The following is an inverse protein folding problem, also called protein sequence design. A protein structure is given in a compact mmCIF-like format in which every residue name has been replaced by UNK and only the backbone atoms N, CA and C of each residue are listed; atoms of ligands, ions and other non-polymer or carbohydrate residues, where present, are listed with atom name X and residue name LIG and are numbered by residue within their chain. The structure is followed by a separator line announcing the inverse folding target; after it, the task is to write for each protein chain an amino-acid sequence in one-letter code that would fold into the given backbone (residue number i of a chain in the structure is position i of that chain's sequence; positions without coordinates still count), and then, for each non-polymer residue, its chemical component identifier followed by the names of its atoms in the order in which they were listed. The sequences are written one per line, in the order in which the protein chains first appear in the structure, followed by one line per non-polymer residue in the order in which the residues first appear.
data_IF_328573759988
#
_entry.id   IF_328573759988
#
_cell.length_a   1.000
_cell.length_b   1.000
_cell.length_c   1.000
_cell.angle_alpha   90.00
_cell.angle_beta   90.00
_cell.angle_gamma   90.00
#
_symmetry.space_group_name_H-M   'P 1'
#
loop_
_entity.id
_entity.type
_entity.pdbx_description
1 polymer ?
#
# COMPACT_ATOMS: atom_id res chain seq x y z
N UNK A 1 -54.87 -39.35 29.48
CA UNK A 1 -53.29 -39.20 28.87
C UNK A 1 -52.73 -38.80 28.05
N UNK A 2 -53.76 -38.50 26.86
CA UNK A 2 -53.61 -37.79 26.21
C UNK A 2 -53.86 -36.29 26.19
N UNK A 3 -54.35 -35.79 26.41
CA UNK A 3 -54.42 -33.86 27.25
C UNK A 3 -53.23 -33.75 27.75
N UNK A 4 -52.79 -34.73 28.57
CA UNK A 4 -51.21 -34.15 29.08
C UNK A 4 -50.03 -33.96 28.52
N UNK A 5 -50.22 -35.41 27.28
CA UNK A 5 -49.49 -35.15 26.47
C UNK A 5 -49.28 -33.68 25.29
N UNK A 6 -50.38 -33.76 25.17
CA UNK A 6 -50.80 -32.72 24.12
C UNK A 6 -50.10 -30.98 24.48
N UNK A 7 -50.54 -31.14 26.17
CA UNK A 7 -50.16 -29.72 26.75
C UNK A 7 -48.57 -29.80 26.81
N UNK A 8 -47.88 -31.11 27.45
CA UNK A 8 -46.13 -31.29 27.22
C UNK A 8 -45.69 -30.91 25.85
N UNK A 9 -46.40 -31.15 24.64
CA UNK A 9 -45.68 -30.95 23.24
C UNK A 9 -45.97 -29.50 22.95
N UNK A 10 -46.82 -28.78 23.69
CA UNK A 10 -47.15 -27.05 23.26
C UNK A 10 -45.75 -26.91 24.22
N UNK A 11 -45.90 -26.55 25.40
CA UNK A 11 -44.47 -26.19 26.17
C UNK A 11 -43.29 -26.26 25.63
N UNK A 12 -43.10 -27.78 25.09
CA UNK A 12 -42.06 -27.58 24.78
C UNK A 12 -41.56 -27.12 23.09
N UNK A 13 -42.87 -26.89 22.30
CA UNK A 13 -42.17 -25.85 21.08
C UNK A 13 -42.82 -24.65 21.41
N UNK A 14 -43.02 -24.11 22.07
CA UNK A 14 -43.02 -22.38 22.88
C UNK A 14 -41.63 -21.75 23.58
N UNK A 15 -40.84 -23.51 24.22
CA UNK A 15 -39.84 -22.92 24.69
C UNK A 15 -38.47 -23.09 23.52
N UNK A 16 -38.89 -22.90 21.90
CA UNK A 16 -37.61 -22.72 21.16
C UNK A 16 -37.53 -21.65 21.26
N UNK A 17 -38.47 -20.38 21.24
CA UNK A 17 -38.39 -18.98 20.65
C UNK A 17 -38.03 -18.04 21.42
N UNK A 18 -37.22 -18.39 22.25
CA UNK A 18 -36.21 -17.38 23.08
C UNK A 18 -34.47 -17.63 22.90
N UNK A 19 -34.58 -17.25 21.40
CA UNK A 19 -33.42 -16.50 20.92
C UNK A 19 -33.35 -15.41 21.49
N UNK A 20 -32.27 -14.81 22.35
CA UNK A 20 -31.98 -13.33 22.38
C UNK A 20 -31.47 -12.67 21.56
N UNK A 21 -32.07 -11.86 21.10
CA UNK A 21 -30.95 -11.49 19.46
C UNK A 21 -30.14 -10.36 20.31
N UNK A 22 -29.01 -10.33 20.50
CA UNK A 22 -27.96 -9.41 20.41
C UNK A 22 -27.87 -8.17 19.64
N UNK A 23 -27.87 -7.43 20.30
CA UNK A 23 -27.75 -5.89 19.34
C UNK A 23 -26.26 -5.37 19.88
N UNK A 24 -25.57 -4.84 18.00
CA UNK A 24 -24.31 -3.96 18.80
C UNK A 24 -24.46 -2.76 18.11
N UNK A 25 -24.44 -1.46 18.67
CA UNK A 25 -24.29 -0.74 18.29
C UNK A 25 -22.87 -0.27 18.55
N UNK A 26 -22.20 0.70 17.23
CA UNK A 26 -20.72 1.20 17.75
C UNK A 26 -21.03 2.96 16.87
N UNK A 27 -20.19 4.01 17.18
CA UNK A 27 -19.92 4.93 16.29
C UNK A 27 -18.63 4.98 15.94
N UNK A 28 -18.74 5.06 15.10
CA UNK A 28 -17.17 4.96 13.59
C UNK A 28 -16.92 6.62 13.77
N UNK A 29 -15.40 7.16 13.77
CA UNK A 29 -15.00 8.45 13.70
C UNK A 29 -13.47 7.84 13.30
N UNK A 30 -12.99 9.07 12.56
CA UNK A 30 -11.91 8.94 12.06
C UNK A 30 -10.99 9.17 13.64
N UNK A 31 -9.55 8.53 13.02
CA UNK A 31 -8.62 7.98 14.47
C UNK A 31 -7.88 9.48 14.69
N UNK A 32 -7.84 10.65 13.73
CA UNK A 32 -6.63 11.49 13.84
C UNK A 32 -7.70 13.46 14.10
N UNK A 33 -8.87 13.17 13.02
CA UNK A 33 -9.38 14.16 13.15
C UNK A 33 -10.97 14.04 13.92
N UNK A 34 -11.29 13.40 14.73
CA UNK A 34 -12.31 12.33 15.38
C UNK A 34 -13.74 13.03 14.89
N UNK A 35 -13.79 12.88 13.47
CA UNK A 35 -15.12 13.31 12.90
C UNK A 35 -15.42 11.92 12.54
N UNK A 36 -16.84 12.19 12.07
CA UNK A 36 -17.46 10.85 12.59
C UNK A 36 -17.80 10.56 11.21
N UNK A 37 -17.81 8.90 10.54
CA UNK A 37 -17.28 8.30 9.31
C UNK A 37 -18.33 8.02 9.22
N UNK A 38 -19.17 8.83 7.92
CA UNK A 38 -20.15 8.05 7.40
C UNK A 38 -20.07 6.77 6.35
N UNK A 39 -21.07 5.70 6.49
CA UNK A 39 -20.76 4.76 5.47
C UNK A 39 -19.77 3.54 5.50
N UNK A 40 -18.99 3.69 6.55
CA UNK A 40 -18.31 2.41 7.38
C UNK A 40 -19.07 0.91 7.36
N UNK A 41 -18.53 0.50 6.44
CA UNK A 41 -19.39 -1.16 6.55
C UNK A 41 -19.08 -2.05 7.75
N UNK A 42 -19.40 -2.06 8.77
CA UNK A 42 -19.37 -3.24 9.52
C UNK A 42 -19.84 -4.83 9.27
N UNK A 43 -18.84 -5.79 9.58
CA UNK A 43 -19.56 -7.24 8.78
C UNK A 43 -18.99 -8.10 9.84
N UNK A 44 -20.02 -8.88 10.84
CA UNK A 44 -19.88 -10.18 11.48
C UNK A 44 -18.90 -11.38 11.10
N UNK A 45 -17.67 -11.74 10.87
CA UNK A 45 -17.00 -12.44 10.54
C UNK A 45 -17.57 -13.70 10.50
N UNK A 46 -17.73 -14.49 9.44
CA UNK A 46 -17.81 -15.79 9.23
C UNK A 46 -19.52 -15.64 9.07
N UNK A 47 -19.81 -14.64 8.75
CA UNK A 47 -21.34 -14.48 8.38
C UNK A 47 -21.64 -13.57 7.06
N UNK A 48 -22.88 -13.33 6.86
CA UNK A 48 -23.29 -12.40 5.73
C UNK A 48 -24.25 -11.12 6.52
N UNK A 49 -24.02 -11.02 8.12
CA UNK A 49 -24.40 -10.24 8.57
C UNK A 49 -23.48 -9.09 8.94
N UNK A 50 -24.21 -8.03 8.72
CA UNK A 50 -23.25 -6.53 8.61
C UNK A 50 -24.39 -5.67 8.31
N UNK A 51 -24.00 -4.53 8.89
CA UNK A 51 -24.35 -3.01 8.59
C UNK A 51 -23.26 -1.58 8.38
N UNK A 52 -23.92 -0.85 7.53
CA UNK A 52 -23.24 0.45 7.67
C UNK A 52 -23.50 1.57 8.48
N UNK A 53 -22.18 2.35 8.51
CA UNK A 53 -22.78 3.91 9.48
C UNK A 53 -23.91 4.88 8.64
N UNK A 54 -24.46 5.23 9.57
CA UNK A 54 -25.56 6.13 8.87
C UNK A 54 -24.83 7.85 9.30
N UNK A 55 -25.84 8.87 9.02
CA UNK A 55 -25.27 10.00 8.82
C UNK A 55 -25.01 10.24 10.34
N UNK A 56 -24.88 9.83 11.32
CA UNK A 56 -24.50 10.23 12.43
C UNK A 56 -23.50 9.23 12.96
N UNK A 57 -22.53 8.54 12.08
CA UNK A 57 -21.82 7.55 12.31
C UNK A 57 -22.16 6.28 12.64
N UNK A 58 -23.61 5.94 13.02
CA UNK A 58 -24.21 5.25 14.39
C UNK A 58 -24.03 3.72 12.99
N UNK A 59 -23.53 2.63 13.89
CA UNK A 59 -23.83 1.19 13.06
C UNK A 59 -24.71 0.49 13.99
N UNK A 60 -25.63 -0.29 13.45
CA UNK A 60 -26.74 -1.41 14.10
C UNK A 60 -26.42 -2.52 13.56
N UNK A 61 -25.67 -3.76 14.25
CA UNK A 61 -25.69 -4.98 13.79
C UNK A 61 -26.72 -5.94 14.50
N UNK A 62 -28.11 -6.74 14.18
CA UNK A 62 -28.73 -7.39 15.22
C UNK A 62 -28.37 -8.51 14.44
N UNK A 63 -28.78 -9.65 15.59
CA UNK A 63 -29.05 -10.95 15.45
C UNK A 63 -27.90 -11.93 15.69
N UNK A 64 -27.22 -11.33 16.11
CA UNK A 64 -25.72 -11.46 16.79
C UNK A 64 -25.77 -12.91 17.83
N UNK A 65 -24.99 -13.89 17.68
CA UNK A 65 -24.86 -14.93 18.29
C UNK A 65 -24.49 -15.07 19.59
N UNK A 66 -24.46 -15.30 20.49
CA UNK A 66 -23.85 -15.39 21.88
C UNK A 66 -22.20 -16.01 21.43
N UNK A 67 -21.70 -15.38 22.81
CA UNK A 67 -20.12 -15.93 22.80
C UNK A 67 -19.12 -15.13 22.04
N UNK A 68 -17.99 -15.29 22.02
CA UNK A 68 -16.93 -14.59 21.27
C UNK A 68 -17.00 -14.47 20.00
N UNK A 69 -17.46 -13.25 19.46
CA UNK A 69 -17.51 -12.51 17.95
C UNK A 69 -16.52 -11.40 17.36
N UNK A 70 -15.98 -11.80 16.20
CA UNK A 70 -15.42 -10.73 15.49
C UNK A 70 -16.19 -9.58 14.74
N UNK A 71 -16.15 -8.69 14.58
CA UNK A 71 -16.33 -6.96 13.96
C UNK A 71 -15.24 -7.05 13.06
N UNK A 72 -15.79 -6.77 11.97
CA UNK A 72 -14.67 -5.81 10.95
C UNK A 72 -14.88 -4.91 10.46
N UNK A 73 -14.69 -4.08 10.63
CA UNK A 73 -14.21 -2.17 10.35
C UNK A 73 -14.09 -2.60 8.77
N UNK A 74 -14.44 -1.90 7.86
CA UNK A 74 -13.55 -0.67 6.74
C UNK A 74 -14.33 0.01 5.93
N UNK A 75 -13.70 0.73 5.77
CA UNK A 75 -13.83 2.32 4.89
C UNK A 75 -13.29 2.73 3.96
N UNK A 76 -13.19 3.06 2.63
CA UNK A 76 -12.43 3.76 1.97
C UNK A 76 -11.34 4.82 2.28
N UNK A 77 -10.47 4.10 2.09
CA UNK A 77 -8.82 5.35 2.71
C UNK A 77 -8.72 4.58 3.51
N UNK A 78 -9.23 4.13 4.36
CA UNK A 78 -8.86 3.70 5.85
C UNK A 78 -8.26 2.21 5.97
N UNK A 79 -7.77 2.15 7.23
CA UNK A 79 -7.20 0.52 7.23
C UNK A 79 -8.27 -0.24 7.84
N UNK A 80 -8.37 -1.52 7.35
CA UNK A 80 -9.56 -2.17 8.41
C UNK A 80 -8.65 -2.32 9.10
N UNK A 81 -10.16 -2.55 10.39
CA UNK A 81 -9.78 -2.90 11.96
C UNK A 81 -10.89 -3.68 12.20
N UNK A 82 -10.53 -5.37 12.98
CA UNK A 82 -10.81 -6.05 13.71
C UNK A 82 -11.34 -6.07 15.09
N UNK A 83 -12.10 -6.17 15.46
CA UNK A 83 -12.11 -6.14 16.88
C UNK A 83 -13.18 -7.42 17.44
N UNK A 84 -13.06 -8.03 18.75
CA UNK A 84 -13.27 -8.57 19.24
C UNK A 84 -14.63 -8.57 20.40
N UNK A 85 -15.66 -8.70 20.44
CA UNK A 85 -16.85 -8.78 21.33
C UNK A 85 -17.06 -9.86 22.10
N UNK A 86 -17.64 -10.35 23.40
CA UNK A 86 -18.67 -11.14 23.96
C UNK A 86 -19.50 -10.84 23.72
N UNK A 87 -21.07 -11.67 23.42
CA UNK A 87 -22.17 -11.26 23.39
C UNK A 87 -22.62 -12.46 24.46
N UNK A 88 -23.56 -12.16 25.27
CA UNK A 88 -24.71 -10.27 25.52
C UNK A 88 -22.88 -9.62 25.74
N UNK A 89 -23.08 -8.48 25.48
CA UNK A 89 -22.70 -6.76 25.74
C UNK A 89 -22.97 -6.69 27.72
N UNK A 90 -22.24 -6.61 27.69
CA UNK A 90 -22.45 -5.90 29.25
C UNK A 90 -23.08 -4.32 29.43
N UNK A 91 -22.66 -3.66 28.86
CA UNK A 91 -23.73 -2.37 28.39
C UNK A 91 -24.06 -1.98 26.77
N UNK A 92 -25.37 -1.66 26.66
CA UNK A 92 -26.27 -1.03 25.71
C UNK A 92 -25.90 -0.34 24.83
N UNK A 93 -24.50 1.19 25.44
CA UNK A 93 -24.30 1.75 24.86
C UNK A 93 -23.52 2.14 23.95
N UNK A 94 -23.70 2.26 23.05
CA UNK A 94 -22.97 2.71 21.63
C UNK A 94 -21.16 2.74 21.80
N UNK A 95 -20.19 1.99 21.45
CA UNK A 95 -18.68 1.36 21.65
C UNK A 95 -18.18 2.75 20.29
N UNK A 96 -17.44 3.21 20.72
CA UNK A 96 -16.69 3.86 20.12
C UNK A 96 -15.31 3.24 19.04
N UNK A 97 -15.79 4.01 17.82
CA UNK A 97 -14.20 3.13 17.09
C UNK A 97 -13.66 4.03 16.30
N UNK A 98 -12.37 3.64 16.43
CA UNK A 98 -11.52 4.70 15.67
C UNK A 98 -10.86 4.19 14.10
N UNK A 99 -11.03 4.56 13.39
CA UNK A 99 -10.33 3.99 12.03
C UNK A 99 -8.96 4.94 11.50
N UNK A 100 -8.07 4.28 11.35
CA UNK A 100 -6.77 5.09 10.95
C UNK A 100 -6.97 5.26 9.45
N UNK A 101 -6.60 6.57 8.79
CA UNK A 101 -6.67 6.76 7.42
C UNK A 101 -5.21 5.80 6.49
N UNK A 102 -5.45 5.03 5.57
CA UNK A 102 -4.77 4.15 5.23
C UNK A 102 -3.69 4.96 4.21
N UNK A 103 -2.57 5.31 4.85
CA UNK A 103 -1.69 6.45 4.75
C UNK A 103 -0.98 5.47 3.14
N UNK A 104 -1.06 4.29 2.82
CA UNK A 104 -1.00 3.93 1.50
C UNK A 104 -1.23 3.96 0.48
N UNK A 105 -3.22 4.18 0.65
CA UNK A 105 -3.13 4.43 -0.58
C UNK A 105 -3.36 5.80 -1.16
N UNK A 106 -3.00 6.95 -0.02
CA UNK A 106 -3.47 8.24 -0.55
C UNK A 106 -1.63 8.82 -1.17
N UNK A 107 -0.90 8.08 -0.80
CA UNK A 107 0.47 8.43 -1.30
C UNK A 107 0.51 9.40 -3.04
N UNK A 108 -0.38 10.89 -3.03
CA UNK A 108 -0.23 11.16 -4.41
C UNK A 108 1.26 11.25 -4.72
N UNK A 109 1.71 10.37 -5.73
CA UNK A 109 2.86 10.46 -6.76
C UNK A 109 3.06 11.80 -7.57
N UNK A 110 3.91 12.48 -6.45
CA UNK A 110 4.61 14.15 -6.72
C UNK A 110 5.69 13.64 -7.87
N UNK A 111 5.79 14.20 -8.94
CA UNK A 111 7.00 14.05 -9.77
C UNK A 111 8.17 15.27 -9.35
N UNK A 112 9.17 14.92 -8.48
CA UNK A 112 10.11 15.82 -8.14
C UNK A 112 11.20 16.36 -9.28
N UNK A 113 11.16 15.11 -10.40
CA UNK A 113 12.29 15.60 -11.50
C UNK A 113 12.00 16.27 -12.37
N UNK A 114 10.68 16.97 -12.79
CA UNK A 114 10.37 17.90 -13.33
C UNK A 114 10.86 19.41 -12.72
N UNK A 115 10.95 19.56 -11.70
CA UNK A 115 11.52 20.97 -11.03
C UNK A 115 10.07 20.91 -10.57
N UNK A 116 9.39 20.88 -10.42
CA UNK A 116 7.84 21.52 -9.83
C UNK A 116 6.98 20.58 -8.94
N UNK A 117 6.23 20.85 -8.21
CA UNK A 117 4.94 19.80 -7.69
C UNK A 117 3.63 19.42 -8.25
N UNK A 118 4.56 18.88 -9.65
CA UNK A 118 3.40 18.24 -10.79
C UNK A 118 2.70 16.87 -10.81
N UNK A 119 1.70 16.71 -10.79
CA UNK A 119 1.21 15.16 -10.90
C UNK A 119 1.63 15.09 -11.76
N UNK A 120 1.59 13.28 -11.80
CA UNK A 120 1.83 12.49 -13.52
C UNK A 120 0.21 12.71 -14.51
N UNK A 121 -0.27 13.42 -13.82
CA UNK A 121 -1.84 13.69 -14.95
C UNK A 121 -1.58 14.75 -16.05
N UNK A 122 -0.38 16.08 -15.12
CA UNK A 122 -0.11 17.16 -15.32
C UNK A 122 0.97 17.65 -16.62
N UNK A 123 1.66 16.04 -16.86
CA UNK A 123 2.97 16.56 -17.39
C UNK A 123 3.02 15.74 -19.08
N UNK A 124 3.38 16.08 -20.06
CA UNK A 124 3.29 16.07 -21.02
C UNK A 124 4.03 14.73 -21.84
N UNK A 125 5.24 14.36 -20.71
CA UNK A 125 5.86 13.53 -21.71
C UNK A 125 5.54 12.13 -20.55
N UNK A 126 6.08 11.52 -21.26
CA UNK A 126 6.23 10.07 -20.73
C UNK A 126 6.49 10.18 -19.24
N UNK A 127 6.05 9.74 -18.35
CA UNK A 127 6.66 9.38 -16.88
C UNK A 127 6.14 8.43 -16.57
N UNK A 128 7.24 7.52 -15.95
CA UNK A 128 6.78 6.34 -15.10
C UNK A 128 7.56 6.51 -13.96
N UNK A 129 6.97 5.65 -12.82
CA UNK A 129 7.56 5.49 -11.84
C UNK A 129 7.28 4.64 -10.86
N UNK A 130 8.17 3.76 -10.28
CA UNK A 130 8.32 2.62 -9.39
C UNK A 130 8.36 3.20 -8.03
N UNK A 131 7.35 2.28 -7.40
CA UNK A 131 6.58 3.16 -6.13
C UNK A 131 7.54 2.29 -4.97
N UNK A 132 7.53 2.69 -3.86
CA UNK A 132 8.35 1.75 -2.44
C UNK A 132 7.66 0.50 -2.61
N UNK A 133 6.24 0.13 -2.77
CA UNK A 133 5.30 -1.27 -2.62
C UNK A 133 7.03 -2.33 -3.79
N UNK A 134 7.17 -2.01 -4.87
CA UNK A 134 7.71 -2.48 -5.55
C UNK A 134 8.81 -2.36 -5.38
N UNK A 135 9.55 -1.13 -5.48
CA UNK A 135 11.15 -1.33 -5.12
C UNK A 135 11.61 -2.46 -3.52
N UNK A 136 10.62 -2.51 -2.76
CA UNK A 136 10.35 -3.55 -1.64
C UNK A 136 10.22 -4.84 -2.27
N UNK A 137 9.16 -5.51 -3.18
CA UNK A 137 9.26 -6.91 -3.49
C UNK A 137 10.62 -7.06 -4.28
N UNK A 138 10.75 -6.12 -5.16
CA UNK A 138 12.08 -6.44 -6.34
C UNK A 138 13.47 -6.19 -5.28
N UNK A 139 12.97 -5.45 -4.35
CA UNK A 139 14.69 -5.46 -4.02
C UNK A 139 15.33 -6.38 -3.14
N UNK A 140 14.06 -7.55 -2.50
CA UNK A 140 13.98 -8.85 -1.71
C UNK A 140 14.73 -9.68 -3.02
N UNK A 141 14.34 -9.59 -4.07
CA UNK A 141 14.92 -10.81 -5.37
C UNK A 141 16.38 -10.55 -5.44
N UNK A 142 17.05 -9.43 -5.49
CA UNK A 142 18.41 -8.84 -5.55
C UNK A 142 18.44 -7.81 -5.29
N UNK A 143 19.34 -7.60 -3.94
CA UNK A 143 19.44 -6.26 -3.19
C UNK A 143 20.65 -5.28 -3.78
N UNK A 144 21.53 -5.80 -4.72
CA UNK A 144 22.39 -4.99 -4.73
C UNK A 144 22.29 -4.30 -6.16
N UNK A 145 21.16 -4.36 -6.92
CA UNK A 145 21.09 -4.51 -8.52
C UNK A 145 20.07 -3.66 -9.07
N UNK A 146 19.95 -2.57 -9.14
CA UNK A 146 19.30 -1.67 -9.60
C UNK A 146 18.69 -1.73 -10.71
N UNK A 147 19.62 -2.54 -11.90
CA UNK A 147 19.17 -2.57 -13.32
C UNK A 147 17.99 -3.49 -13.90
N UNK A 148 17.76 -4.41 -12.36
CA UNK A 148 16.79 -5.42 -12.64
C UNK A 148 15.31 -4.72 -12.62
N UNK A 149 15.27 -3.58 -11.45
CA UNK A 149 14.16 -2.91 -11.70
C UNK A 149 13.68 -2.23 -12.62
N UNK A 150 14.97 -1.30 -13.64
CA UNK A 150 15.19 -0.58 -14.88
C UNK A 150 14.53 -1.45 -15.60
N UNK A 151 15.01 -2.94 -15.99
CA UNK A 151 14.78 -3.66 -16.58
C UNK A 151 13.11 -3.90 -17.33
N UNK A 152 12.20 -3.94 -16.33
CA UNK A 152 11.10 -4.00 -16.77
C UNK A 152 10.40 -2.96 -16.94
N UNK A 153 11.01 -1.78 -16.72
CA UNK A 153 9.95 -0.73 -17.41
C UNK A 153 9.95 -0.71 -18.83
N UNK A 154 9.01 -0.31 -19.51
CA UNK A 154 9.18 -0.40 -20.95
C UNK A 154 9.67 0.09 -21.26
N UNK A 155 10.70 0.16 -22.20
CA UNK A 155 11.30 0.41 -23.60
C UNK A 155 12.84 1.19 -22.84
N UNK A 156 13.34 0.55 -21.67
CA UNK A 156 14.58 0.92 -21.27
C UNK A 156 15.25 -0.58 -20.86
N UNK A 157 16.41 -0.52 -21.58
CA UNK A 157 17.16 -2.08 -21.74
C UNK A 157 18.63 -1.85 -21.08
N UNK A 158 19.07 -2.68 -19.61
CA UNK A 158 19.82 -2.69 -19.37
C UNK A 158 20.77 -3.85 -20.16
N UNK A 159 22.33 -3.26 -20.51
CA UNK A 159 23.04 -4.06 -21.45
C UNK A 159 24.54 -4.24 -20.56
N UNK A 160 24.32 -5.82 -20.13
CA UNK A 160 26.00 -5.48 -19.71
C UNK A 160 26.81 -5.96 -21.02
N UNK A 161 28.21 -5.16 -20.78
CA UNK A 161 28.90 -4.54 -21.70
C UNK A 161 29.91 -4.86 -21.11
N UNK A 162 30.50 -5.69 -19.92
CA UNK A 162 31.57 -6.85 -19.55
C UNK A 162 31.11 -7.43 -18.47
N UNK A 163 31.31 -9.19 -18.76
CA UNK A 163 30.69 -9.99 -18.03
C UNK A 163 32.11 -10.14 -17.09
N UNK A 164 33.37 -9.88 -16.95
CA UNK A 164 33.97 -9.58 -15.70
C UNK A 164 33.92 -9.05 -14.77
N UNK A 165 33.66 -7.18 -15.18
CA UNK A 165 33.56 -6.25 -14.59
C UNK A 165 31.92 -5.96 -14.01
N UNK A 166 31.44 -6.56 -14.83
CA UNK A 166 29.65 -6.22 -14.43
C UNK A 166 29.32 -5.65 -15.05
N UNK A 167 30.37 -4.11 -15.82
CA UNK A 167 29.66 -3.09 -16.12
C UNK A 167 28.30 -3.11 -16.93
N UNK A 168 27.74 -2.10 -17.42
CA UNK A 168 25.81 -2.57 -17.65
C UNK A 168 26.19 -0.78 -18.69
N UNK A 169 25.55 -0.32 -19.32
CA UNK A 169 24.98 0.32 -19.58
C UNK A 169 23.14 0.50 -19.81
N UNK A 170 22.02 0.92 -19.66
CA UNK A 170 21.15 1.66 -19.87
C UNK A 170 20.87 2.13 -21.09
N UNK A 171 19.93 1.98 -21.60
CA UNK A 171 19.69 2.72 -23.06
C UNK A 171 18.22 3.34 -22.70
N UNK A 172 17.21 4.24 -23.15
CA UNK A 172 15.84 4.42 -23.19
C UNK A 172 16.05 4.56 -24.60
N UNK A 173 14.54 3.73 -25.11
CA UNK A 173 14.10 4.15 -26.41
C UNK A 173 15.25 3.69 -27.53
N UNK A 174 16.17 2.78 -27.22
CA UNK A 174 17.17 2.68 -27.85
C UNK A 174 18.73 3.55 -28.25
N UNK A 175 18.66 4.48 -27.64
CA UNK A 175 19.52 5.60 -27.27
C UNK A 175 20.68 5.49 -26.16
N UNK A 176 21.69 5.37 -26.17
CA UNK A 176 23.11 5.02 -26.23
C UNK A 176 22.97 5.93 -24.41
N UNK A 177 23.49 5.48 -23.54
CA UNK A 177 23.20 5.55 -21.90
C UNK A 177 23.76 7.12 -21.64
N UNK A 178 24.76 7.53 -22.43
CA UNK A 178 25.43 8.71 -22.74
C UNK A 178 24.21 9.92 -23.19
N UNK A 179 23.48 9.53 -23.43
CA UNK A 179 21.93 10.56 -23.13
C UNK A 179 21.48 10.09 -22.30
N UNK A 180 21.73 9.26 -21.29
CA UNK A 180 20.11 9.15 -20.51
C UNK A 180 21.18 10.01 -18.92
N UNK A 181 20.44 10.56 -18.31
CA UNK A 181 21.18 11.30 -17.06
C UNK A 181 20.39 10.85 -16.13
N UNK A 182 21.16 10.20 -14.91
CA UNK A 182 20.85 9.87 -13.81
C UNK A 182 20.65 10.85 -12.58
N UNK A 183 19.70 11.21 -11.57
CA UNK A 183 19.89 11.77 -10.47
C UNK A 183 19.38 10.80 -9.74
N UNK A 184 20.05 11.82 -8.16
CA UNK A 184 19.62 11.17 -7.10
C UNK A 184 19.54 12.57 -5.98
N UNK A 185 17.99 12.05 -5.87
CA UNK A 185 17.07 13.31 -5.10
C UNK A 185 17.01 14.48 -5.57
N UNK A 186 17.16 14.59 -7.14
CA UNK A 186 17.11 16.23 -8.22
C UNK A 186 18.50 16.19 -8.20
N UNK A 187 20.02 15.48 -8.19
CA UNK A 187 20.89 16.06 -8.35
C UNK A 187 21.69 15.04 -9.50
N UNK A 188 22.56 15.51 -10.15
CA UNK A 188 23.29 14.89 -11.29
C UNK A 188 24.04 14.06 -10.57
N UNK A 189 23.93 12.48 -11.06
CA UNK A 189 25.17 11.70 -10.14
C UNK A 189 26.17 11.76 -11.27
N UNK A 190 27.13 11.27 -11.03
CA UNK A 190 28.30 11.68 -11.65
C UNK A 190 28.23 11.16 -13.21
N UNK A 191 28.57 11.76 -13.93
CA UNK A 191 29.08 11.71 -15.62
C UNK A 191 29.48 10.65 -15.92
N UNK A 192 28.28 9.67 -16.30
CA UNK A 192 28.31 8.31 -17.24
C UNK A 192 28.03 7.14 -16.17
N UNK A 193 27.27 7.86 -15.43
CA UNK A 193 26.42 6.87 -14.01
C UNK A 193 25.84 5.87 -15.15
N UNK A 194 25.08 6.22 -15.73
CA UNK A 194 23.94 5.49 -16.76
C UNK A 194 24.94 3.94 -17.62
N UNK A 195 26.07 4.19 -17.56
CA UNK A 195 26.91 3.70 -18.56
C UNK A 195 28.11 3.34 -17.34
N UNK A 196 28.56 1.71 -17.09
CA UNK A 196 30.18 1.52 -16.35
C UNK A 196 29.19 0.61 -14.76
N UNK A 197 29.99 0.77 -14.03
CA UNK A 197 30.21 0.27 -12.47
C UNK A 197 28.71 1.42 -11.63
N UNK A 198 28.85 2.39 -11.79
CA UNK A 198 28.01 3.38 -10.78
C UNK A 198 26.86 2.54 -10.97
N UNK A 199 26.12 1.89 -11.64
CA UNK A 199 24.35 1.13 -11.33
C UNK A 199 24.60 0.18 -10.59
N UNK A 200 25.60 -0.48 -10.27
CA UNK A 200 25.91 -1.58 -9.58
C UNK A 200 26.29 -1.08 -8.24
N UNK A 201 26.74 0.25 -8.10
CA UNK A 201 26.85 0.73 -6.57
C UNK A 201 25.28 1.13 -6.07
N UNK A 202 24.30 1.33 -7.32
CA UNK A 202 23.29 2.27 -5.71
C UNK A 202 22.47 1.03 -5.78
N UNK A 203 21.98 1.27 -4.26
CA UNK A 203 21.16 -0.18 -3.68
C UNK A 203 19.93 0.12 -3.88
N UNK A 204 18.72 -0.24 -4.08
CA UNK A 204 17.27 0.07 -4.55
C UNK A 204 16.65 0.13 -2.93
N UNK A 205 17.33 -0.38 -1.78
CA UNK A 205 17.11 -0.07 -0.63
C UNK A 205 16.84 0.77 -0.02
N UNK A 206 17.44 1.34 -0.11
CA UNK A 206 17.21 3.23 0.36
C UNK A 206 16.20 4.13 -0.47
N UNK A 207 15.52 3.13 -1.13
CA UNK A 207 15.01 4.20 -2.10
C UNK A 207 13.75 4.23 -1.99
N UNK A 208 13.09 5.41 -1.87
CA UNK A 208 11.34 5.52 -1.31
C UNK A 208 10.55 5.35 -3.05
N UNK A 209 11.21 6.00 -4.13
CA UNK A 209 10.70 5.60 -5.58
C UNK A 209 11.83 5.81 -6.60
N UNK A 210 11.55 5.45 -7.35
CA UNK A 210 12.29 5.53 -9.01
C UNK A 210 11.67 6.55 -9.93
N UNK A 211 11.99 7.61 -10.44
CA UNK A 211 11.30 8.54 -11.20
C UNK A 211 11.71 8.48 -12.56
N UNK A 212 11.10 7.92 -13.66
CA UNK A 212 11.31 7.92 -15.12
C UNK A 212 10.99 8.49 -16.22
N UNK A 213 11.93 9.63 -16.29
CA UNK A 213 11.00 10.45 -17.84
C UNK A 213 12.13 9.79 -19.10
N UNK A 214 11.20 9.71 -20.24
CA UNK A 214 11.09 8.81 -21.27
C UNK A 214 11.04 9.73 -22.64
N UNK A 215 11.84 10.59 -23.37
CA UNK A 215 11.68 11.84 -23.79
C UNK A 215 13.31 12.80 -23.36
N UNK A 216 13.13 13.65 -24.10
CA UNK A 216 14.23 14.91 -23.98
C UNK A 216 13.69 16.16 -23.04
N UNK A 217 14.29 15.89 -21.75
CA UNK A 217 14.30 16.79 -20.97
C UNK A 217 15.44 17.47 -20.80
N UNK A 218 16.21 17.62 -22.12
CA UNK A 218 17.33 18.26 -22.11
C UNK A 218 17.45 20.11 -21.78
N UNK A 219 16.21 20.33 -21.61
CA UNK A 219 16.24 22.02 -21.40
C UNK A 219 16.18 22.21 -19.99
N UNK A 220 16.29 21.11 -18.83
CA UNK A 220 16.10 21.37 -17.50
C UNK A 220 17.93 20.58 -17.12
N UNK A 221 18.33 19.36 -17.83
CA UNK A 221 19.58 18.86 -17.19
C UNK A 221 20.45 18.85 -18.51
N UNK A 222 20.38 19.70 -19.19
CA UNK A 222 21.28 19.49 -20.43
C UNK A 222 21.64 18.67 -21.40
N UNK A 223 22.28 18.27 -22.19
CA UNK A 223 22.40 17.56 -23.63
C UNK A 223 22.65 16.22 -23.26
N UNK A 224 23.05 15.54 -22.01
CA UNK A 224 23.18 14.38 -21.04
C UNK A 224 21.65 13.59 -21.18
N UNK A 225 20.60 14.31 -20.59
CA UNK A 225 19.20 14.13 -20.66
C UNK A 225 18.17 13.74 -22.30
N UNK A 226 18.98 13.45 -23.41
CA UNK A 226 18.52 13.51 -24.60
C UNK A 226 17.45 12.71 -24.73
N UNK A 227 17.74 11.49 -24.20
CA UNK A 227 17.04 10.15 -24.63
C UNK A 227 16.16 10.28 -22.95
N UNK A 228 16.75 10.15 -21.98
CA UNK A 228 15.57 10.51 -21.20
C UNK A 228 15.82 10.88 -19.47
N UNK A 229 15.95 10.84 -18.43
CA UNK A 229 16.00 10.78 -17.18
C UNK A 229 15.61 9.64 -15.92
N UNK A 230 16.80 9.62 -15.31
CA UNK A 230 16.25 8.15 -14.10
C UNK A 230 16.29 9.06 -12.82
N UNK A 231 15.94 9.17 -12.09
CA UNK A 231 15.63 9.86 -11.18
C UNK A 231 15.27 9.10 -9.41
N UNK A 232 16.55 8.63 -9.42
CA UNK A 232 16.34 8.11 -7.39
C UNK A 232 16.34 8.75 -6.09
N UNK A 233 14.99 8.49 -6.13
CA UNK A 233 14.53 9.24 -4.91
C UNK A 233 14.81 8.33 -3.09
N UNK A 234 15.40 8.82 -2.52
CA UNK A 234 15.69 8.54 -1.06
C UNK A 234 14.49 8.42 -0.01
N UNK A 235 14.29 7.32 0.71
CA UNK A 235 13.71 7.36 1.85
C UNK A 235 14.25 8.60 2.38
N UNK A 236 13.08 9.30 3.38
CA UNK A 236 13.03 10.63 4.30
C UNK A 236 12.75 10.37 5.46
N UNK A 237 13.51 10.22 6.46
CA UNK A 237 13.34 10.06 7.79
C UNK A 237 12.25 10.09 8.46
N UNK A 238 11.03 9.48 8.84
CA UNK A 238 9.92 9.84 9.27
C UNK A 238 9.69 9.31 11.05
N UNK A 239 9.34 10.10 11.94
CA UNK A 239 9.36 10.23 13.33
C UNK A 239 9.57 8.45 13.82
N UNK A 240 9.03 7.55 13.55
CA UNK A 240 9.55 5.80 13.24
C UNK A 240 10.56 5.97 13.15
N UNK A 241 11.29 5.18 14.10
CA UNK A 241 12.70 4.12 13.69
C UNK A 241 12.64 3.33 12.97
N UNK A 242 12.73 3.22 11.78
CA UNK A 242 13.23 2.05 10.61
C UNK A 242 14.15 1.26 10.79
N UNK A 243 14.41 -0.40 10.99
CA UNK A 243 15.34 -0.60 11.02
C UNK A 243 15.34 -1.87 10.39
N UNK A 244 15.84 -2.04 8.92
CA UNK A 244 15.82 -2.78 8.33
C UNK A 244 17.04 -4.19 7.95
N UNK A 245 16.58 -5.23 8.53
CA UNK A 245 18.04 -6.59 8.10
C UNK A 245 18.14 -7.24 6.95
N UNK A 246 18.33 -7.15 6.07
CA UNK A 246 18.78 -8.07 4.30
C UNK A 246 19.51 -8.96 5.30
N UNK A 247 19.16 -10.23 4.82
CA UNK A 247 20.52 -11.29 4.98
C UNK A 247 20.14 -12.19 3.47
N UNK A 248 21.00 -12.24 2.68
CA UNK A 248 20.82 -12.77 1.42
C UNK A 248 21.88 -14.24 1.01
N UNK A 249 21.48 -15.23 1.11
CA UNK A 249 22.51 -16.29 1.15
C UNK A 249 22.13 -17.08 -0.45
N UNK A 250 22.90 -17.39 -1.06
CA UNK A 250 23.10 -18.03 -2.59
C UNK A 250 24.12 -19.15 -1.90
N UNK A 251 23.66 -20.15 -2.15
CA UNK A 251 23.88 -21.76 -1.91
C UNK A 251 24.51 -21.79 -3.91
N UNK A 252 25.93 -21.89 -3.91
CA UNK A 252 26.22 -22.04 -4.92
C UNK A 252 26.68 -23.78 -5.21
N UNK A 253 25.71 -24.61 -6.12
CA UNK A 253 26.67 -26.09 -6.30
C UNK A 253 27.46 -26.29 -7.78
#
# INVERSE_FOLDING_TARGET
MKIKLIALAIITLLAQSICAQNIFKAIVKDGDTKEILVGVNAVLNKTANGASSDENGIITISNIPDGKQHITFSYLGYESETKSYTFPLSSSAPVEIFLEQDDEMLEEVTISSTRGTRTIQNIPTRVEFISSEELGEKGSMKPGDIRMLLNESTGIITQQTSATSGNASIRIQGLDGRYTQILKDGFPVFAGAASGLGLLQTPPLDLKQVEIIKGSTSTLYGGGAIAGLINLISKTPEDKRDVGLHLNGTSGK
#
